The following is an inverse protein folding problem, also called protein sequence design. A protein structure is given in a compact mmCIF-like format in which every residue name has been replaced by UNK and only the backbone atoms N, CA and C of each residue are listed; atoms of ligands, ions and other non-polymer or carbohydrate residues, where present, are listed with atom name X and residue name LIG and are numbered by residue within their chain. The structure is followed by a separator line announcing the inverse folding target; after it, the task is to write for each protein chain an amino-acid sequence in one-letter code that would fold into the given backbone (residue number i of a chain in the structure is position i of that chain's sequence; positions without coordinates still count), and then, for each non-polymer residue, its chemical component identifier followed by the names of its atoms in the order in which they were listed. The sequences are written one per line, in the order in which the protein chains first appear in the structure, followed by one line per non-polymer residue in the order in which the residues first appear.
data_IF_050334829215
#
_entry.id   IF_050334829215
#
_cell.length_a   1.000
_cell.length_b   1.000
_cell.length_c   1.000
_cell.angle_alpha   90.00
_cell.angle_beta   90.00
_cell.angle_gamma   90.00
#
_symmetry.space_group_name_H-M   'P 1'
#
loop_
_entity.id
_entity.type
_entity.pdbx_description
1 polymer ?
#
# COMPACT_ATOMS: atom_id res chain seq x y z
N UNK A 1 -25.99 3.99 -41.31
CA UNK A 1 -25.15 5.24 -40.58
C UNK A 1 -25.07 4.52 -39.17
N UNK A 2 -26.55 4.51 -38.54
CA UNK A 2 -25.71 3.64 -36.85
C UNK A 2 -25.07 2.36 -36.77
N UNK A 3 -24.97 1.59 -37.91
CA UNK A 3 -24.31 0.61 -36.93
C UNK A 3 -22.73 0.44 -37.47
N UNK A 4 -22.29 1.69 -38.28
CA UNK A 4 -21.13 1.80 -38.52
C UNK A 4 -20.87 2.55 -36.90
N UNK A 5 -21.48 3.56 -36.34
CA UNK A 5 -21.10 4.39 -35.42
C UNK A 5 -21.27 3.81 -34.07
N UNK A 6 -21.76 2.13 -34.08
CA UNK A 6 -22.18 1.45 -33.26
C UNK A 6 -20.65 0.60 -33.00
N UNK A 7 -20.31 0.00 -34.68
CA UNK A 7 -18.58 -0.63 -34.26
C UNK A 7 -17.96 0.31 -34.11
N UNK A 8 -18.08 1.39 -34.65
CA UNK A 8 -16.84 2.68 -33.93
C UNK A 8 -16.84 2.66 -32.62
N UNK A 9 -17.83 2.38 -31.74
CA UNK A 9 -18.11 2.67 -30.23
C UNK A 9 -17.53 1.41 -29.63
N UNK A 10 -18.08 0.51 -30.21
CA UNK A 10 -17.15 -0.61 -29.54
C UNK A 10 -15.59 -0.87 -29.83
N UNK A 11 -15.19 -0.78 -30.96
CA UNK A 11 -13.82 -1.01 -30.94
C UNK A 11 -13.19 -0.38 -30.17
N UNK A 12 -13.86 1.00 -29.68
CA UNK A 12 -13.25 2.34 -29.57
C UNK A 12 -13.01 1.80 -27.47
N UNK A 13 -14.20 1.70 -26.87
CA UNK A 13 -14.64 0.90 -25.73
C UNK A 13 -13.45 -0.40 -25.36
N UNK A 14 -13.18 -1.54 -26.42
CA UNK A 14 -12.01 -2.42 -26.71
C UNK A 14 -10.89 -2.07 -26.38
N UNK A 15 -10.24 -0.96 -27.13
CA UNK A 15 -9.37 0.01 -26.86
C UNK A 15 -8.93 0.17 -25.40
N UNK A 16 -9.76 0.93 -24.98
CA UNK A 16 -9.64 1.59 -24.05
C UNK A 16 -9.44 0.75 -22.65
N UNK A 17 -10.26 -0.54 -22.79
CA UNK A 17 -10.32 -1.49 -22.02
C UNK A 17 -8.92 -2.39 -21.73
N UNK A 18 -8.41 -2.32 -22.89
CA UNK A 18 -6.95 -3.06 -23.62
C UNK A 18 -5.82 -1.95 -23.16
N UNK A 19 -5.88 -0.62 -23.27
CA UNK A 19 -4.90 0.05 -22.47
C UNK A 19 -4.86 0.14 -21.49
N UNK A 20 -5.85 0.54 -20.68
CA UNK A 20 -6.13 0.49 -19.39
C UNK A 20 -5.27 -1.14 -18.77
N UNK A 21 -5.98 -2.43 -19.22
CA UNK A 21 -5.11 -3.60 -19.13
C UNK A 21 -3.66 -3.39 -18.62
N UNK A 22 -3.11 -3.26 -19.91
CA UNK A 22 -1.30 -2.86 -20.02
C UNK A 22 -0.91 -1.61 -19.42
N UNK A 23 -1.65 -1.12 -18.45
CA UNK A 23 -0.91 0.02 -17.62
C UNK A 23 -0.46 -0.61 -16.21
N UNK A 24 0.40 0.58 -15.85
CA UNK A 24 -0.01 0.32 -14.03
C UNK A 24 -0.86 0.19 -13.07
N UNK A 25 -1.81 1.30 -13.79
CA UNK A 25 -3.18 1.95 -13.20
C UNK A 25 -4.35 0.40 -13.10
N UNK A 26 -4.37 0.11 -14.18
CA UNK A 26 -4.57 -1.34 -14.61
C UNK A 26 -4.75 -2.05 -13.37
N UNK A 27 -3.07 -2.61 -13.13
CA UNK A 27 -2.77 -3.81 -11.96
C UNK A 27 -3.52 -2.87 -10.47
N UNK A 28 -3.18 -1.71 -10.80
CA UNK A 28 -3.54 -1.22 -9.12
C UNK A 28 -5.23 -0.99 -9.16
N UNK A 29 -5.84 -1.07 -9.91
CA UNK A 29 -7.14 -1.42 -9.97
C UNK A 29 -7.77 -2.80 -9.70
N UNK A 30 -6.53 -3.88 -10.53
CA UNK A 30 -7.12 -5.55 -10.13
C UNK A 30 -6.70 -5.72 -8.64
N UNK A 31 -5.32 -5.32 -7.74
CA UNK A 31 -5.06 -5.16 -6.77
C UNK A 31 -5.66 -4.64 -5.20
N UNK A 32 -6.97 -3.38 -6.01
CA UNK A 32 -7.13 -2.33 -5.18
C UNK A 32 -7.73 -3.03 -3.69
N UNK A 33 -8.52 -4.38 -3.71
CA UNK A 33 -9.01 -4.66 -2.31
C UNK A 33 -7.79 -5.02 -1.53
N UNK A 34 -6.62 -5.40 -2.28
CA UNK A 34 -5.19 -6.24 -1.74
C UNK A 34 -4.73 -5.12 -0.43
N UNK A 35 -4.29 -3.48 -1.47
CA UNK A 35 -4.32 -2.25 -1.04
C UNK A 35 -4.43 -1.82 -0.38
N UNK A 36 -6.19 -2.04 -0.15
CA UNK A 36 -7.29 -1.52 0.75
C UNK A 36 -6.55 -2.34 2.28
N UNK A 37 -6.48 -3.70 2.33
CA UNK A 37 -6.45 -4.56 3.25
C UNK A 37 -5.37 -4.20 3.95
N UNK A 38 -4.24 -4.43 3.03
CA UNK A 38 -2.67 -4.38 3.49
C UNK A 38 -2.28 -2.83 3.87
N UNK A 39 -2.88 -1.82 3.37
CA UNK A 39 -2.86 -0.47 4.39
C UNK A 39 -3.58 -0.47 5.40
N UNK A 40 -4.62 -1.13 5.95
CA UNK A 40 -5.04 -1.77 7.35
C UNK A 40 -4.09 -2.28 8.17
N UNK A 41 -3.65 -3.37 7.60
CA UNK A 41 -2.71 -4.38 7.92
C UNK A 41 -1.67 -3.33 8.73
N UNK A 42 -1.08 -2.49 8.15
CA UNK A 42 0.49 -1.80 8.37
C UNK A 42 -0.48 -0.86 9.56
N UNK A 43 -1.13 -0.14 8.72
CA UNK A 43 -2.37 0.84 9.76
C UNK A 43 -2.17 0.41 11.48
N UNK A 44 -2.84 -0.93 10.86
CA UNK A 44 -3.89 -1.40 12.66
C UNK A 44 -3.25 -2.99 12.55
N UNK A 45 -2.22 -3.49 12.86
CA UNK A 45 -1.67 -4.60 12.50
C UNK A 45 -2.52 -5.69 12.98
N UNK A 46 -3.35 -5.34 14.24
CA UNK A 46 -4.12 -6.43 14.98
C UNK A 46 -4.96 -7.00 14.10
N UNK A 47 -5.43 -5.92 12.94
CA UNK A 47 -6.25 -7.02 12.11
C UNK A 47 -5.49 -8.34 11.80
N UNK A 48 -4.32 -8.48 11.51
CA UNK A 48 -3.67 -9.73 10.42
C UNK A 48 -3.83 -10.94 12.02
N UNK A 49 -4.08 -10.17 13.36
CA UNK A 49 -3.99 -11.01 14.53
C UNK A 49 -5.35 -11.50 15.13
N UNK A 50 -5.81 -11.41 14.41
CA UNK A 50 -7.72 -12.25 14.32
C UNK A 50 -7.80 -13.72 15.20
N UNK A 51 -6.62 -14.22 15.03
CA UNK A 51 -6.49 -15.67 15.39
C UNK A 51 -6.16 -15.85 16.72
N UNK A 52 -5.25 -14.84 17.11
CA UNK A 52 -4.58 -14.60 18.28
C UNK A 52 -5.22 -13.96 19.28
N UNK A 53 -6.41 -12.84 18.50
CA UNK A 53 -6.58 -12.38 19.31
C UNK A 53 -8.37 -13.17 20.16
N UNK A 54 -8.73 -14.14 18.91
CA UNK A 54 -9.39 -15.21 19.29
C UNK A 54 -9.73 -15.95 20.43
N UNK A 55 -8.18 -16.32 21.30
CA UNK A 55 -7.89 -16.70 22.07
C UNK A 55 -7.80 -16.16 23.02
N UNK A 56 -8.08 -15.01 23.34
CA UNK A 56 -7.81 -14.26 24.28
C UNK A 56 -9.75 -13.91 24.53
N UNK A 57 -9.87 -13.65 25.79
CA UNK A 57 -11.24 -13.19 26.41
C UNK A 57 -11.67 -12.19 25.91
N UNK A 58 -11.11 -11.20 24.83
CA UNK A 58 -11.34 -10.13 23.98
C UNK A 58 -12.69 -10.59 22.30
N UNK A 59 -13.47 -11.11 23.11
CA UNK A 59 -14.72 -11.33 21.71
C UNK A 59 -14.92 -9.92 21.47
N UNK A 60 -15.31 -8.88 21.58
CA UNK A 60 -15.29 -7.58 21.10
C UNK A 60 -14.13 -7.17 19.66
N UNK A 61 -12.98 -7.51 20.48
CA UNK A 61 -12.03 -6.89 19.61
C UNK A 61 -12.51 -7.79 17.61
N UNK A 62 -12.45 -9.50 18.10
CA UNK A 62 -12.76 -10.17 17.02
C UNK A 62 -13.49 -9.68 16.12
N UNK A 63 -15.00 -9.03 16.91
CA UNK A 63 -15.73 -8.41 15.94
C UNK A 63 -15.81 -6.95 15.75
N UNK A 64 -14.85 -6.56 15.88
CA UNK A 64 -14.30 -4.84 15.94
C UNK A 64 -13.23 -4.95 14.62
N UNK A 65 -12.23 -6.57 14.37
CA UNK A 65 -11.66 -6.62 13.34
C UNK A 65 -12.63 -7.28 12.14
N UNK A 66 -13.13 -7.86 12.40
CA UNK A 66 -14.61 -8.64 11.58
C UNK A 66 -15.44 -7.87 11.18
N UNK A 67 -15.54 -6.04 11.53
CA UNK A 67 -16.04 -4.70 11.21
C UNK A 67 -15.69 -4.26 10.81
N UNK A 68 -13.96 -3.86 10.90
CA UNK A 68 -13.55 -3.37 9.49
C UNK A 68 -13.12 -3.85 8.57
N UNK A 69 -12.93 -5.13 8.44
CA UNK A 69 -12.37 -6.11 7.44
C UNK A 69 -13.85 -6.35 6.25
N UNK A 70 -14.65 -6.35 6.67
CA UNK A 70 -16.05 -6.33 6.02
C UNK A 70 -16.40 -5.08 5.87
N UNK A 71 -16.10 -4.12 5.44
CA UNK A 71 -16.44 -2.26 5.61
C UNK A 71 -17.29 -2.26 3.90
N UNK A 72 -18.05 -1.64 3.88
CA UNK A 72 -18.83 -2.09 2.69
C UNK A 72 -17.82 -1.50 1.44
N UNK A 73 -18.10 -1.74 0.18
CA UNK A 73 -17.26 -0.57 -1.02
C UNK A 73 -17.04 0.46 -0.72
N UNK A 74 -18.27 1.51 -0.32
CA UNK A 74 -18.28 2.58 -0.36
C UNK A 74 -17.53 3.22 1.30
N UNK A 75 -17.70 2.18 2.16
CA UNK A 75 -17.00 2.82 3.37
C UNK A 75 -15.53 2.74 3.46
N UNK A 76 -15.05 1.61 2.04
CA UNK A 76 -13.84 1.36 1.94
C UNK A 76 -13.17 2.52 0.92
N UNK A 77 -14.06 3.04 -0.01
CA UNK A 77 -13.76 4.02 -0.36
C UNK A 77 -13.29 5.11 0.07
N UNK A 78 -14.25 5.59 0.73
CA UNK A 78 -13.95 6.99 1.47
C UNK A 78 -12.94 6.36 2.62
N UNK A 79 -12.79 5.45 3.17
CA UNK A 79 -11.27 5.55 3.98
C UNK A 79 -9.95 5.49 3.30
N UNK A 80 -10.05 5.12 1.84
CA UNK A 80 -8.60 5.32 1.31
C UNK A 80 -8.92 6.74 0.39
N UNK A 81 -10.36 7.57 0.28
CA UNK A 81 -9.88 8.44 -0.12
C UNK A 81 -9.28 9.58 1.11
N UNK A 82 -10.01 9.39 2.13
CA UNK A 82 -9.17 10.41 3.64
C UNK A 82 -7.88 9.66 3.44
N UNK A 83 -7.06 8.94 3.30
CA UNK A 83 -5.99 8.30 3.34
C UNK A 83 -4.87 8.89 2.26
N UNK A 84 -5.54 8.82 0.46
CA UNK A 84 -4.87 9.51 -0.11
C UNK A 84 -4.40 11.07 -0.36
N UNK A 85 -5.53 11.43 0.23
CA UNK A 85 -5.81 12.96 0.08
C UNK A 85 -4.43 13.42 1.22
N UNK A 86 -4.49 12.69 2.48
CA UNK A 86 -3.04 12.75 3.38
C UNK A 86 -1.82 12.59 2.68
N UNK A 87 -1.57 12.10 2.07
CA UNK A 87 -0.50 11.57 1.67
C UNK A 87 -0.05 12.21 -0.16
N UNK A 88 -1.43 12.84 -0.67
CA UNK A 88 -1.06 13.86 -1.87
C UNK A 88 0.36 14.80 -1.96
N UNK A 89 -0.13 15.33 -0.35
CA UNK A 89 1.22 16.15 -0.46
C UNK A 89 2.68 15.42 -0.25
N UNK A 90 3.58 15.65 -0.49
CA UNK A 90 5.19 14.93 -0.47
C UNK A 90 5.80 14.92 1.54
N UNK A 91 6.19 14.01 1.56
CA UNK A 91 6.29 13.76 3.23
C UNK A 91 7.19 14.74 3.70
N UNK A 92 6.43 15.27 4.63
CA UNK A 92 7.84 16.04 5.59
C UNK A 92 8.25 14.57 6.83
N UNK A 93 9.71 15.17 6.73
CA UNK A 93 10.92 13.72 7.42
C UNK A 93 10.24 13.44 8.71
N UNK A 94 9.45 13.76 9.68
CA UNK A 94 8.84 13.70 10.95
C UNK A 94 7.71 12.83 11.08
N UNK A 95 8.24 10.92 10.95
CA UNK A 95 7.12 10.01 11.25
C UNK A 95 6.40 10.42 12.45
N UNK A 96 6.65 10.79 13.87
CA UNK A 96 6.23 11.24 14.67
C UNK A 96 4.81 12.28 14.07
N UNK A 97 5.44 13.55 13.77
CA UNK A 97 3.99 14.25 13.02
C UNK A 97 2.84 13.40 12.38
N UNK A 98 3.68 12.66 10.99
CA UNK A 98 2.91 11.86 10.17
C UNK A 98 2.16 11.30 10.66
N UNK A 99 2.44 10.50 11.86
CA UNK A 99 1.58 9.42 12.15
C UNK A 99 0.36 10.05 13.16
N UNK A 100 0.38 11.40 14.10
CA UNK A 100 -0.56 12.18 14.49
C UNK A 100 -1.14 12.90 13.56
N UNK A 101 -1.00 13.45 12.44
CA UNK A 101 -2.06 14.20 11.57
C UNK A 101 -2.85 12.70 10.77
N UNK A 102 -2.15 11.79 10.01
CA UNK A 102 -2.91 10.71 9.95
C UNK A 102 -4.17 10.36 10.80
N UNK A 103 -3.78 10.04 11.98
CA UNK A 103 -4.89 9.90 13.45
C UNK A 103 -5.66 11.27 13.46
N UNK A 104 -5.13 12.33 13.33
CA UNK A 104 -6.05 13.02 13.80
C UNK A 104 -7.39 13.35 12.49
N UNK A 105 -7.06 12.86 10.97
CA UNK A 105 -7.63 13.02 10.07
C UNK A 105 -8.99 11.73 9.83
N UNK A 106 -8.41 10.49 10.00
CA UNK A 106 -8.33 10.07 10.59
C UNK A 106 -10.35 10.15 11.97
N UNK A 107 -9.85 10.72 12.98
CA UNK A 107 -10.34 10.83 13.81
C UNK A 107 -12.11 12.21 13.73
N UNK A 108 -11.56 12.64 12.38
CA UNK A 108 -12.71 13.50 11.56
C UNK A 108 -13.94 12.34 11.89
N UNK A 109 -14.06 11.07 11.13
CA UNK A 109 -15.12 10.08 10.96
C UNK A 109 -15.36 9.55 12.56
N UNK A 110 -16.39 9.48 13.21
CA UNK A 110 -16.83 8.91 14.11
C UNK A 110 -16.97 7.58 14.22
N UNK A 111 -17.36 6.65 13.38
CA UNK A 111 -17.13 5.45 13.33
C UNK A 111 -16.05 4.83 13.20
N UNK A 112 -15.53 5.24 12.56
CA UNK A 112 -14.09 4.59 12.39
C UNK A 112 -13.28 4.78 13.35
N UNK A 113 -12.98 6.32 14.00
CA UNK A 113 -12.25 6.55 15.32
C UNK A 113 -12.79 5.35 16.66
N UNK A 114 -14.08 4.99 16.66
CA UNK A 114 -14.22 4.32 17.43
C UNK A 114 -13.39 2.77 17.50
N UNK A 115 -13.43 2.27 16.16
CA UNK A 115 -13.34 0.90 15.65
C UNK A 115 -11.74 0.69 16.12
N UNK A 116 -11.16 1.97 15.76
CA UNK A 116 -9.56 2.30 15.43
C UNK A 116 -8.93 2.20 16.89
N UNK A 117 -9.72 3.03 17.71
CA UNK A 117 -9.38 2.73 19.33
C UNK A 117 -9.47 1.69 20.00
N UNK A 118 -10.70 1.27 19.62
CA UNK A 118 -10.93 0.05 20.14
C UNK A 118 -9.68 -1.03 19.66
N UNK A 119 -9.58 -1.39 18.35
CA UNK A 119 -8.48 -1.85 18.16
C UNK A 119 -6.72 -2.29 18.76
N UNK A 120 -6.28 -0.26 19.01
CA UNK A 120 -5.53 0.06 19.76
C UNK A 120 -5.37 -0.68 21.25
N UNK A 121 -6.58 -0.41 21.66
CA UNK A 121 -6.62 -0.68 23.17
C UNK A 121 -6.42 -1.91 22.97
N UNK A 122 -7.05 -3.13 22.33
CA UNK A 122 -6.63 -4.46 22.21
C UNK A 122 -5.27 -4.68 22.32
N UNK A 123 -4.86 -3.78 20.94
CA UNK A 123 -3.59 -4.57 20.61
C UNK A 123 -2.33 -4.05 21.49
N UNK A 124 -2.42 -3.25 22.47
CA UNK A 124 -1.44 -2.58 23.84
C UNK A 124 -2.08 -3.81 25.04
N UNK A 125 -3.13 -4.28 24.89
CA UNK A 125 -3.46 -5.90 25.89
C UNK A 125 -3.19 -6.95 25.59
N UNK A 126 -1.98 -7.23 24.70
CA UNK A 126 -1.62 -8.66 24.11
C UNK A 126 -0.67 -8.58 24.86
N UNK A 127 0.11 -9.41 25.53
CA UNK A 127 1.52 -9.74 25.69
C UNK A 127 2.30 -9.33 24.49
N UNK A 128 3.60 -9.17 24.73
CA UNK A 128 4.92 -9.11 23.83
C UNK A 128 5.21 -9.46 22.51
N UNK A 129 4.84 -11.19 23.08
CA UNK A 129 5.29 -12.18 22.46
C UNK A 129 3.84 -12.45 21.24
N UNK A 130 2.61 -11.89 22.20
CA UNK A 130 1.64 -11.87 20.77
C UNK A 130 1.50 -11.17 19.94
N UNK A 131 2.26 -9.77 20.52
CA UNK A 131 2.26 -8.24 19.47
C UNK A 131 3.35 -8.51 18.49
N UNK A 132 4.46 -9.53 18.70
CA UNK A 132 4.86 -9.78 17.49
C UNK A 132 5.00 -10.75 16.55
N UNK A 133 3.83 -11.61 17.21
CA UNK A 133 3.34 -12.59 15.84
C UNK A 133 2.18 -11.79 15.27
N UNK A 134 1.17 -10.88 15.80
CA UNK A 134 0.58 -10.22 15.21
C UNK A 134 1.60 -9.45 13.94
N UNK A 135 2.55 -8.34 14.36
CA UNK A 135 2.99 -7.69 13.26
C UNK A 135 3.80 -8.76 12.47
N UNK A 136 4.25 -9.70 12.66
CA UNK A 136 4.71 -10.57 11.76
C UNK A 136 3.72 -11.06 11.00
N UNK A 137 3.08 -11.26 11.09
CA UNK A 137 1.62 -11.81 10.45
C UNK A 137 1.16 -10.94 9.17
N UNK A 138 1.09 -10.09 9.72
CA UNK A 138 1.13 -8.63 9.31
C UNK A 138 1.63 -8.27 7.89
N UNK A 139 3.34 -8.27 8.41
CA UNK A 139 4.26 -7.85 7.24
C UNK A 139 4.63 -9.25 6.60
N UNK A 140 4.42 -10.84 6.74
CA UNK A 140 4.08 -11.61 6.34
C UNK A 140 3.14 -11.80 4.85
N UNK A 141 2.25 -10.93 5.07
CA UNK A 141 1.10 -11.25 4.47
C UNK A 141 1.08 -10.34 3.58
N UNK A 142 1.75 -8.68 4.18
CA UNK A 142 1.99 -8.08 3.13
C UNK A 142 3.02 -8.39 2.18
N UNK A 143 3.56 -8.68 1.90
CA UNK A 143 5.00 -9.11 1.68
C UNK A 143 4.79 -10.16 0.64
N UNK A 144 4.06 -10.97 0.87
CA UNK A 144 3.13 -11.67 -0.22
C UNK A 144 2.32 -11.62 -1.31
N UNK A 145 1.60 -10.36 -0.89
CA UNK A 145 0.59 -9.31 -1.94
C UNK A 145 1.56 -8.44 -2.79
N UNK A 146 2.25 -7.61 -2.39
CA UNK A 146 3.62 -7.50 -2.93
C UNK A 146 4.50 -7.79 -3.78
N UNK A 147 4.72 -9.29 -3.75
CA UNK A 147 5.32 -10.25 -4.93
C UNK A 147 4.35 -10.53 -6.14
N UNK A 148 2.83 -11.02 -5.43
CA UNK A 148 1.54 -10.98 -5.68
C UNK A 148 1.63 -10.23 -7.17
N UNK A 149 1.55 -8.22 -6.71
CA UNK A 149 1.30 -7.51 -7.52
C UNK A 149 2.64 -6.74 -8.73
N UNK A 150 3.64 -7.51 -7.88
CA UNK A 150 4.96 -7.40 -8.88
C UNK A 150 5.38 -8.87 -9.95
N UNK A 151 4.20 -10.01 -9.84
CA UNK A 151 4.53 -10.80 -10.85
C UNK A 151 3.32 -10.14 -11.88
N UNK A 152 2.22 -9.66 -11.49
CA UNK A 152 1.20 -9.44 -12.35
C UNK A 152 1.74 -7.79 -13.41
N UNK A 153 2.71 -7.31 -12.54
CA UNK A 153 3.44 -5.92 -13.28
C UNK A 153 4.34 -6.69 -14.10
N UNK A 154 5.28 -7.94 -13.86
CA UNK A 154 6.16 -8.69 -14.89
C UNK A 154 5.47 -9.22 -15.72
N UNK A 155 4.09 -9.78 -16.06
CA UNK A 155 3.49 -10.35 -16.92
C UNK A 155 2.91 -9.09 -17.84
N UNK A 156 2.76 -8.23 -17.43
CA UNK A 156 2.08 -7.03 -18.05
C UNK A 156 2.73 -6.55 -18.84
N UNK A 157 4.54 -6.49 -18.63
CA UNK A 157 5.64 -6.16 -18.90
C UNK A 157 6.25 -6.66 -20.54
N UNK A 158 5.53 -8.06 -20.89
CA UNK A 158 6.11 -8.33 -21.96
C UNK A 158 4.51 -8.03 -22.88
N UNK A 159 3.54 -6.86 -22.56
CA UNK A 159 2.42 -7.03 -23.73
C UNK A 159 3.30 -6.11 -24.60
N UNK A 160 3.02 -6.33 -25.65
CA UNK A 160 3.92 -5.20 -26.36
C UNK A 160 3.45 -3.31 -26.46
N UNK A 161 1.78 -3.18 -26.04
CA UNK A 161 1.42 -1.90 -25.88
C UNK A 161 1.55 -1.67 -24.56
N UNK A 162 2.57 -2.37 -23.42
CA UNK A 162 3.05 -2.21 -22.15
C UNK A 162 3.26 -0.79 -21.66
N UNK A 163 2.77 -0.53 -20.68
CA UNK A 163 2.73 0.95 -20.02
C UNK A 163 4.36 0.78 -19.70
N UNK A 164 5.39 0.71 -20.02
CA UNK A 164 6.74 0.48 -19.26
C UNK A 164 7.19 0.92 -18.29
N UNK A 165 7.21 2.56 -18.87
CA UNK A 165 7.38 3.48 -17.52
C UNK A 165 6.39 3.55 -16.13
N UNK A 166 5.48 3.15 -16.22
CA UNK A 166 4.70 3.39 -15.35
C UNK A 166 4.38 2.11 -14.40
N UNK A 167 4.46 0.80 -14.95
CA UNK A 167 4.90 -0.37 -14.65
C UNK A 167 6.37 -0.35 -13.58
N UNK A 168 7.17 -0.03 -14.13
CA UNK A 168 8.52 -0.06 -14.00
C UNK A 168 8.57 0.61 -12.57
N UNK A 169 8.08 2.06 -12.74
CA UNK A 169 8.08 2.54 -11.32
C UNK A 169 7.50 2.08 -10.40
N UNK A 170 6.18 1.60 -10.28
CA UNK A 170 5.27 0.84 -9.44
C UNK A 170 6.26 -0.60 -9.08
N UNK A 171 6.97 -1.37 -9.48
CA UNK A 171 7.59 -2.22 -9.15
C UNK A 171 8.50 -2.03 -8.25
N UNK A 172 9.27 -0.70 -9.16
CA UNK A 172 10.68 -0.29 -8.02
C UNK A 172 10.00 0.01 -6.68
N UNK A 173 8.69 0.85 -6.53
CA UNK A 173 7.95 1.21 -5.15
C UNK A 173 8.36 -0.05 -4.38
N UNK A 174 7.35 -0.93 -4.79
CA UNK A 174 7.25 -2.37 -4.57
C UNK A 174 8.15 -3.47 -3.96
N UNK A 175 9.25 -3.22 -4.53
CA UNK A 175 10.74 -3.60 -4.66
C UNK A 175 11.25 -2.84 -3.05
N UNK A 176 10.91 -1.89 -3.45
CA UNK A 176 11.93 -1.04 -2.09
C UNK A 176 11.08 -1.04 -0.88
N UNK A 177 9.60 -0.69 -0.73
CA UNK A 177 8.97 -1.77 0.06
C UNK A 177 9.36 -3.39 0.74
N UNK A 178 9.37 -3.95 -0.31
CA UNK A 178 10.17 -5.31 0.31
C UNK A 178 11.35 -5.18 0.82
N UNK A 179 12.02 -4.56 0.67
CA UNK A 179 12.95 -3.92 1.04
C UNK A 179 13.05 -3.57 2.53
N UNK A 180 12.50 -2.57 2.65
CA UNK A 180 12.35 -1.91 3.82
C UNK A 180 11.68 -2.86 4.89
N UNK A 181 10.10 -3.77 4.60
CA UNK A 181 10.11 -4.83 5.36
C UNK A 181 11.03 -5.80 5.58
N UNK A 182 11.90 -6.16 4.99
CA UNK A 182 13.16 -7.24 5.08
C UNK A 182 14.00 -6.50 6.62
N UNK A 183 14.01 -5.72 5.99
CA UNK A 183 14.81 -5.15 7.68
C UNK A 183 13.85 -5.20 9.23
N UNK A 184 12.75 -5.49 9.43
CA UNK A 184 11.85 -5.55 10.22
C UNK A 184 12.58 -6.83 11.10
N UNK A 185 13.16 -7.11 11.96
CA UNK A 185 13.46 -8.39 12.54
C UNK A 185 11.89 -8.82 13.16
N UNK A 186 11.76 -10.07 12.38
CA UNK A 186 10.48 -11.44 12.92
C UNK A 186 10.96 -12.38 14.14
N UNK A 187 11.70 -11.51 15.56
CA UNK A 187 12.20 -12.45 16.39
C UNK A 187 11.38 -12.65 17.32
N UNK A 188 11.35 -13.53 18.27
CA UNK A 188 10.31 -14.38 18.64
C UNK A 188 9.93 -12.76 19.82
N UNK A 189 10.12 -11.54 20.47
CA UNK A 189 10.30 -11.00 21.05
C UNK A 189 10.61 -9.35 20.92
N UNK A 190 9.97 -8.14 20.50
CA UNK A 190 10.29 -7.29 19.73
C UNK A 190 10.85 -6.50 21.30
N UNK A 191 12.46 -6.04 21.06
CA UNK A 191 13.04 -4.97 21.94
C UNK A 191 12.40 -3.67 21.75
N UNK A 192 12.41 -3.15 22.94
CA UNK A 192 11.71 -1.24 23.32
C UNK A 192 12.93 -0.43 22.40
N UNK A 193 13.49 -0.71 21.70
CA UNK A 193 14.71 0.16 21.23
C UNK A 193 14.35 -0.52 19.21
N UNK A 194 14.30 -1.58 19.40
CA UNK A 194 13.71 -2.36 17.95
C UNK A 194 12.43 -1.36 17.47
N UNK A 195 11.21 -1.36 18.91
CA UNK A 195 10.33 -0.96 18.60
C UNK A 195 10.20 0.55 17.81
N UNK A 196 10.83 1.36 18.11
CA UNK A 196 10.76 2.53 16.95
C UNK A 196 11.39 2.45 15.64
N UNK A 197 12.27 1.17 15.75
CA UNK A 197 12.64 1.32 14.07
C UNK A 197 11.53 0.13 13.40
N UNK A 198 10.97 -0.42 13.61
CA UNK A 198 10.04 -1.17 13.45
C UNK A 198 8.54 -0.22 13.06
N UNK A 199 8.12 0.17 13.72
CA UNK A 199 6.79 1.83 13.98
C UNK A 199 7.89 2.99 12.63
N UNK A 200 9.08 3.44 12.61
CA UNK A 200 9.39 4.08 11.39
C UNK A 200 9.13 3.26 9.92
N UNK A 201 9.77 1.84 10.23
CA UNK A 201 9.84 1.01 8.87
C UNK A 201 8.57 0.98 8.33
N UNK A 202 7.74 0.67 9.12
CA UNK A 202 6.44 0.28 8.53
C UNK A 202 5.25 1.62 8.43
N UNK A 203 5.47 2.57 8.80
CA UNK A 203 5.12 3.64 8.73
C UNK A 203 5.71 4.54 7.47
N UNK A 204 6.83 3.90 7.25
CA UNK A 204 7.17 4.23 5.51
C UNK A 204 7.02 3.34 4.51
N UNK A 205 6.65 2.19 4.94
CA UNK A 205 5.71 1.19 3.91
C UNK A 205 4.44 1.40 3.53
N UNK A 206 3.93 1.91 4.80
CA UNK A 206 2.01 2.71 5.07
C UNK A 206 2.12 3.98 3.60
N UNK A 207 3.32 4.67 4.03
CA UNK A 207 3.22 6.13 3.16
C UNK A 207 3.37 5.34 1.79
N UNK A 208 4.26 4.66 1.26
CA UNK A 208 4.31 4.06 0.18
C UNK A 208 3.01 3.67 -0.78
N UNK A 209 2.46 2.73 0.19
CA UNK A 209 1.04 2.19 -0.24
C UNK A 209 0.09 3.21 -0.50
N UNK A 210 0.11 4.10 0.63
CA UNK A 210 -0.94 5.08 -0.14
C UNK A 210 -0.50 6.09 -1.08
N UNK A 211 0.47 6.46 -1.31
CA UNK A 211 1.19 7.18 -2.26
C UNK A 211 0.69 6.63 -3.21
N UNK A 212 0.43 5.21 -3.35
CA UNK A 212 0.29 4.01 -4.89
C UNK A 212 -1.23 4.60 -5.09
N UNK A 213 -2.02 4.54 -3.87
CA UNK A 213 -3.04 4.67 -3.77
C UNK A 213 -3.99 6.07 -4.44
N UNK A 214 -2.74 7.00 -3.80
CA UNK A 214 -2.70 8.08 -4.21
C UNK A 214 -3.17 8.37 -6.01
N UNK A 215 -1.97 7.53 -6.84
CA UNK A 215 -2.01 7.65 -8.18
C UNK A 215 -3.25 6.74 -8.26
N UNK A 216 -3.18 5.69 -8.35
CA UNK A 216 -4.71 5.37 -8.86
C UNK A 216 -5.60 5.82 -8.62
N UNK A 217 -5.97 6.55 -7.58
CA UNK A 217 -6.81 8.03 -7.73
C UNK A 217 -6.61 9.10 -8.20
N UNK A 218 -5.60 9.33 -9.24
CA UNK A 218 -5.19 10.49 -10.01
C UNK A 218 -5.48 11.45 -9.08
N UNK A 219 -4.29 11.48 -8.10
CA UNK A 219 -4.59 12.34 -6.34
C UNK A 219 -3.04 13.14 -7.00
N UNK A 220 -2.41 12.32 -7.74
CA UNK A 220 -0.79 12.60 -8.09
C UNK A 220 -0.49 11.77 -9.08
N UNK A 221 0.55 12.88 -9.91
CA UNK A 221 1.16 12.15 -10.93
C UNK A 221 2.24 11.00 -10.62
N UNK A 222 2.31 10.22 -11.88
CA UNK A 222 3.69 9.21 -12.23
C UNK A 222 5.29 10.11 -11.60
N UNK A 223 5.40 11.47 -11.77
CA UNK A 223 6.70 12.02 -11.36
C UNK A 223 6.29 12.19 -9.86
N UNK A 224 5.21 12.42 -9.30
CA UNK A 224 5.76 12.49 -7.62
C UNK A 224 5.73 11.12 -7.34
N UNK A 225 5.78 9.70 -7.83
CA UNK A 225 6.29 8.62 -7.55
C UNK A 225 7.52 8.23 -7.65
N UNK A 226 7.92 8.77 -8.49
CA UNK A 226 9.49 9.46 -9.22
C UNK A 226 10.42 10.11 -8.18
N UNK A 227 9.56 10.99 -7.57
CA UNK A 227 10.51 11.96 -6.78
C UNK A 227 10.48 11.17 -5.42
N UNK A 228 9.09 10.31 -4.87
CA UNK A 228 9.44 9.84 -3.73
C UNK A 228 10.80 8.69 -3.74
N UNK A 229 10.77 7.64 -4.76
CA UNK A 229 11.89 7.01 -4.79
C UNK A 229 13.27 7.95 -4.65
N UNK A 230 13.38 9.14 -5.55
CA UNK A 230 14.91 9.71 -5.47
C UNK A 230 15.04 10.28 -4.32
N UNK A 231 14.37 11.37 -3.44
CA UNK A 231 13.90 11.60 -1.75
C UNK A 231 14.53 10.07 -0.84
N UNK A 232 14.17 9.52 -1.39
CA UNK A 232 14.39 8.45 -0.29
C UNK A 232 15.92 7.93 -0.30
N UNK A 233 16.27 8.83 1.03
CA UNK A 233 17.38 8.11 1.02
C UNK A 233 17.76 7.48 1.89
N UNK A 234 17.29 6.12 2.14
CA UNK A 234 16.87 4.82 2.34
C UNK A 234 17.12 3.97 1.59
N UNK A 235 19.04 4.20 1.00
CA UNK A 235 19.64 3.12 0.02
C UNK A 235 19.18 1.98 0.11
N UNK A 236 18.40 1.18 -1.06
CA UNK A 236 18.00 0.10 -1.55
C UNK A 236 19.36 -0.96 -1.02
N UNK A 237 19.81 -1.79 -1.09
CA UNK A 237 21.31 -2.36 -1.16
C UNK A 237 21.28 -2.76 -2.67
N UNK A 238 20.64 -2.60 -3.20
CA UNK A 238 20.35 -3.06 -4.47
C UNK A 238 19.10 -2.55 -5.55
N UNK A 239 19.23 -1.16 -5.75
CA UNK A 239 18.05 -0.99 -6.79
C UNK A 239 18.73 -1.61 -8.09
N UNK A 240 18.01 -2.50 -8.83
CA UNK A 240 18.17 -3.08 -10.16
C UNK A 240 18.69 -1.86 -11.17
N UNK A 241 18.25 -0.32 -10.98
CA UNK A 241 18.66 0.34 -11.93
C UNK A 241 19.08 2.00 -10.70
N UNK A 242 20.87 2.18 -10.77
CA UNK A 242 21.05 3.40 -9.88
C UNK A 242 20.26 4.22 -10.72
N UNK A 243 20.40 5.76 -9.83
CA UNK A 243 19.82 6.78 -9.99
C UNK A 243 20.12 7.23 -11.56
N UNK A 244 22.11 7.04 -11.66
CA UNK A 244 22.37 7.45 -12.63
C UNK A 244 22.12 7.09 -13.94
N UNK A 245 21.33 5.20 -14.10
CA UNK A 245 20.87 4.92 -15.20
C UNK A 245 19.38 4.64 -15.62
N UNK A 246 18.67 5.67 -14.60
CA UNK A 246 17.22 6.32 -15.30
C UNK A 246 17.73 7.16 -17.14
N UNK A 247 18.22 7.73 -16.84
CA UNK A 247 18.65 8.48 -18.42
C UNK A 247 19.05 7.61 -19.28
N UNK A 248 19.49 6.43 -19.10
CA UNK A 248 19.88 5.31 -19.76
C UNK A 248 18.58 4.48 -20.05
N UNK A 249 17.65 4.14 -19.42
CA UNK A 249 15.94 3.78 -19.85
C UNK A 249 15.48 4.66 -20.51
N UNK A 250 15.62 6.30 -20.43
CA UNK A 250 15.23 7.19 -21.57
C UNK A 250 15.58 6.99 -22.67
N UNK A 251 16.62 6.73 -22.49
CA UNK A 251 17.39 6.50 -24.39
C UNK A 251 16.86 5.33 -24.60
N UNK A 252 16.98 3.92 -24.16
CA UNK A 252 16.69 2.39 -24.72
C UNK A 252 14.73 2.71 -24.74
N UNK A 253 14.12 2.79 -23.72
CA UNK A 253 12.57 2.88 -24.18
C UNK A 253 12.00 4.10 -24.57
N UNK A 254 12.88 5.13 -25.06
CA UNK A 254 12.01 6.09 -25.86
C UNK A 254 10.93 6.88 -25.11
N UNK A 255 11.32 7.97 -24.52
CA UNK A 255 10.66 8.91 -24.41
C UNK A 255 11.12 10.06 -24.31
#
# INVERSE_FOLDING_TARGET
MEKRQLEEKETMIQKESFDEYSSGLGVLNDFSREIFTDTLRIYKPIISGRQIVKRTPATLSVKTIDKIINLTHEQQDHLLDIFSDFVAMPFEEDWSKFTKKLNQKIKSDIELKKSFDTLDKYFKKLDMHQQSLVLRLSINKLRGEIQSIRNEINDRMLLKNAHRAELLTIDQILYFMENVLSRIPLSKFIKKNERVKIERELGFSLYLLLRLEAYRRNKIGLDALKEDLATSNFSPMTTYLKPSEYHLIKEVFGA
#
